data_IF_035110370208
#
_entry.id   IF_035110370208
#
_cell.length_a   1.000
_cell.length_b   1.000
_cell.length_c   1.000
_cell.angle_alpha   90.00
_cell.angle_beta   90.00
_cell.angle_gamma   90.00
#
_symmetry.space_group_name_H-M   'P 1'
#
loop_
_entity.id
_entity.type
_entity.pdbx_description
1 polymer ?
#
# COMPACT_ATOMS: atom_id res chain seq x y z
N UNK A 1 0.11 20.17 10.11
CA UNK A 1 -1.18 19.54 9.75
C UNK A 1 -0.92 18.65 11.37
N UNK A 2 -1.62 19.00 12.00
CA UNK A 2 -1.98 18.08 13.11
C UNK A 2 -3.41 17.34 13.02
N UNK A 3 -2.38 15.79 12.74
CA UNK A 3 -3.57 14.62 12.34
C UNK A 3 -4.45 14.65 13.47
N UNK A 4 -5.60 14.34 13.15
CA UNK A 4 -6.36 14.31 14.13
C UNK A 4 -6.50 13.00 14.90
N UNK A 5 -5.63 12.94 15.85
CA UNK A 5 -5.34 11.38 16.57
C UNK A 5 -6.73 11.17 17.18
N UNK A 6 -7.06 10.01 16.72
CA UNK A 6 -8.42 9.85 17.55
C UNK A 6 -8.29 10.33 18.84
N UNK A 7 -9.29 10.79 18.96
CA UNK A 7 -9.88 11.26 20.50
C UNK A 7 -10.48 10.33 21.62
N UNK A 8 -10.16 8.96 21.37
CA UNK A 8 -10.94 8.10 22.11
C UNK A 8 -9.83 6.80 22.48
N UNK A 9 -9.64 5.91 23.18
CA UNK A 9 -8.92 5.24 23.37
C UNK A 9 -9.01 4.25 22.10
N UNK A 10 -7.34 3.34 21.60
CA UNK A 10 -7.51 2.52 20.77
C UNK A 10 -7.49 1.05 21.87
N UNK A 11 -8.16 0.16 21.72
CA UNK A 11 -7.91 -1.12 22.71
C UNK A 11 -6.88 -1.62 22.46
N UNK A 12 -5.66 -1.43 23.15
CA UNK A 12 -4.48 -2.39 22.85
C UNK A 12 -4.84 -3.67 22.85
N UNK A 13 -5.53 -4.40 23.49
CA UNK A 13 -5.98 -5.49 23.87
C UNK A 13 -7.49 -6.06 22.42
N UNK A 14 -7.57 -5.20 21.59
CA UNK A 14 -8.48 -5.65 20.38
C UNK A 14 -8.15 -6.99 20.06
N UNK A 15 -8.82 -7.89 19.65
CA UNK A 15 -8.90 -9.07 18.63
C UNK A 15 -8.90 -8.77 17.20
N UNK A 16 -10.21 -7.75 17.36
CA UNK A 16 -10.91 -7.48 16.10
C UNK A 16 -10.96 -6.04 15.92
N UNK A 17 -10.75 -6.04 14.64
CA UNK A 17 -10.85 -4.08 13.71
C UNK A 17 -12.01 -4.11 13.00
N UNK A 18 -12.64 -3.60 13.00
CA UNK A 18 -13.14 -3.17 11.74
C UNK A 18 -13.73 -1.60 11.50
N UNK A 19 -13.05 -1.61 10.08
CA UNK A 19 -12.90 -0.23 9.01
C UNK A 19 -14.75 -0.68 8.28
N UNK A 20 -15.28 0.74 8.52
CA UNK A 20 -16.77 1.33 8.01
C UNK A 20 -16.40 2.81 7.91
N UNK A 21 -17.70 3.18 6.58
CA UNK A 21 -17.78 4.04 6.58
C UNK A 21 -18.12 4.64 7.60
N UNK A 22 -17.88 6.10 7.75
CA UNK A 22 -18.23 7.19 8.80
C UNK A 22 -18.95 8.21 7.72
N UNK A 23 -20.07 8.97 8.70
CA UNK A 23 -20.18 10.35 7.43
C UNK A 23 -19.15 11.73 9.19
N UNK A 24 -19.09 12.22 8.65
CA UNK A 24 -18.10 13.52 9.31
C UNK A 24 -19.45 14.85 9.23
N UNK A 25 -19.56 15.19 10.72
CA UNK A 25 -20.02 16.43 10.52
C UNK A 25 -20.37 17.56 9.37
N UNK A 26 -20.01 17.18 8.65
CA UNK A 26 -19.86 18.14 7.03
C UNK A 26 -20.79 17.36 5.67
N UNK A 27 -21.24 16.16 6.70
CA UNK A 27 -22.03 14.96 5.70
C UNK A 27 -21.07 14.60 4.53
N UNK A 28 -19.72 14.58 4.81
CA UNK A 28 -18.46 13.72 3.76
C UNK A 28 -18.40 12.54 4.17
N UNK A 29 -18.25 11.58 3.26
CA UNK A 29 -17.86 9.83 3.58
C UNK A 29 -16.10 9.98 4.17
N UNK A 30 -15.74 9.58 5.69
CA UNK A 30 -14.26 9.00 5.36
C UNK A 30 -14.29 7.52 6.23
N UNK A 31 -13.53 7.06 6.31
CA UNK A 31 -13.18 5.69 7.09
C UNK A 31 -13.26 6.10 8.97
N UNK A 32 -13.76 5.16 8.85
CA UNK A 32 -13.41 4.76 10.70
C UNK A 32 -13.26 3.75 10.72
N UNK A 33 -12.71 3.77 11.46
CA UNK A 33 -12.29 2.49 13.11
C UNK A 33 -13.14 2.29 14.26
N UNK A 34 -13.57 0.73 14.19
CA UNK A 34 -14.04 -0.23 15.63
C UNK A 34 -12.98 -1.04 15.72
N UNK A 35 -13.03 -0.79 17.39
CA UNK A 35 -12.32 -2.63 17.95
C UNK A 35 -13.02 -3.04 18.60
N UNK A 36 -12.80 -4.38 19.19
CA UNK A 36 -13.82 -5.37 19.58
C UNK A 36 -13.17 -6.39 20.44
N UNK A 37 -12.88 -6.85 21.12
CA UNK A 37 -12.39 -7.99 22.43
C UNK A 37 -13.12 -9.68 21.75
N UNK A 38 -14.29 -9.29 21.63
CA UNK A 38 -15.31 -10.67 21.29
C UNK A 38 -16.00 -10.44 20.07
N UNK A 39 -15.94 -9.66 19.56
CA UNK A 39 -17.19 -9.56 17.92
C UNK A 39 -18.56 -9.40 18.31
N UNK A 40 -18.95 -8.99 19.31
CA UNK A 40 -20.11 -8.38 20.02
C UNK A 40 -19.71 -7.38 20.42
N UNK A 41 -19.39 -6.77 21.24
CA UNK A 41 -19.34 -5.34 21.79
C UNK A 41 -18.14 -4.44 21.43
N UNK A 42 -18.61 -3.64 20.63
CA UNK A 42 -17.70 -2.58 19.43
C UNK A 42 -17.50 -0.98 19.85
N UNK A 43 -16.49 -0.59 19.94
CA UNK A 43 -15.90 0.36 20.29
C UNK A 43 -16.70 1.64 19.74
N UNK A 44 -16.60 2.76 19.72
CA UNK A 44 -17.26 4.06 18.97
C UNK A 44 -16.47 4.01 17.55
N UNK A 45 -17.13 4.65 16.21
CA UNK A 45 -16.62 4.59 15.49
C UNK A 45 -15.53 5.56 15.33
N UNK A 46 -14.50 5.83 15.39
CA UNK A 46 -13.61 6.51 15.33
C UNK A 46 -12.80 7.09 14.05
N UNK A 47 -12.84 8.30 13.44
CA UNK A 47 -12.26 8.50 12.26
C UNK A 47 -10.40 7.85 12.12
N UNK A 48 -10.21 7.61 10.97
CA UNK A 48 -8.89 7.09 10.92
C UNK A 48 -8.44 7.78 9.44
N UNK A 49 -9.11 7.83 8.35
CA UNK A 49 -8.71 8.40 7.32
C UNK A 49 -9.75 9.15 6.59
N UNK A 50 -9.55 10.32 6.35
CA UNK A 50 -10.77 11.68 5.86
C UNK A 50 -9.95 12.40 5.00
N UNK A 51 -10.40 12.73 3.81
CA UNK A 51 -10.20 13.97 2.62
C UNK A 51 -9.87 15.38 3.33
N UNK A 52 -8.86 16.08 3.04
CA UNK A 52 -7.93 16.73 3.11
C UNK A 52 -8.34 18.27 2.71
N UNK A 53 -7.34 19.18 2.61
CA UNK A 53 -8.04 20.24 1.79
C UNK A 53 -6.99 20.49 0.79
N UNK A 54 -5.88 19.39 0.57
CA UNK A 54 -5.28 18.85 -0.39
C UNK A 54 -5.93 18.10 -1.46
N UNK A 55 -6.97 17.40 -1.28
CA UNK A 55 -7.38 16.80 -1.82
C UNK A 55 -8.66 17.42 -3.27
N UNK A 56 -8.81 16.83 -3.99
CA UNK A 56 -9.56 17.79 -5.15
C UNK A 56 -11.19 17.69 -4.36
N UNK A 57 -11.27 18.96 -4.81
CA UNK A 57 -12.71 19.43 -4.11
C UNK A 57 -13.83 18.26 -4.33
N UNK A 58 -14.61 18.07 -3.38
CA UNK A 58 -15.70 16.61 -3.19
C UNK A 58 -15.16 15.60 -3.35
N UNK A 59 -13.54 15.47 -2.91
CA UNK A 59 -13.34 14.25 -2.52
C UNK A 59 -14.28 13.56 -0.77
N UNK A 60 -14.45 12.15 -1.38
CA UNK A 60 -14.96 11.62 -0.21
C UNK A 60 -14.42 10.28 -0.13
N UNK A 61 -14.09 9.49 1.26
CA UNK A 61 -13.95 8.06 1.27
C UNK A 61 -14.67 7.21 1.50
N UNK A 62 -14.76 5.97 0.45
CA UNK A 62 -16.28 5.37 0.57
C UNK A 62 -16.62 4.08 1.55
N UNK A 63 -15.29 3.08 1.27
CA UNK A 63 -15.12 2.11 1.81
C UNK A 63 -13.14 1.90 2.06
N UNK A 64 -13.01 0.80 2.51
CA UNK A 64 -11.45 0.63 2.74
C UNK A 64 -11.35 -1.03 2.75
N UNK A 65 -11.20 -1.94 2.06
CA UNK A 65 -11.11 -2.98 2.68
C UNK A 65 -9.49 -3.60 2.70
N UNK A 66 -9.13 -3.76 3.82
CA UNK A 66 -8.39 -4.19 4.10
C UNK A 66 -8.69 -4.31 5.70
N UNK A 67 -7.13 -4.50 6.96
CA UNK A 67 -5.59 -4.47 5.73
C UNK A 67 -5.72 -5.58 5.80
N UNK A 68 -4.55 -5.77 3.93
CA UNK A 68 -3.79 -6.78 4.20
C UNK A 68 -2.72 -7.22 4.91
N UNK A 69 -3.05 -8.13 5.34
CA UNK A 69 -1.92 -8.03 6.49
C UNK A 69 -1.25 -9.77 5.58
N UNK A 70 0.01 -9.77 5.33
CA UNK A 70 1.02 -10.23 4.36
C UNK A 70 1.82 -10.05 5.66
N UNK A 71 2.22 -11.41 6.58
CA UNK A 71 3.60 -11.43 7.60
C UNK A 71 4.88 -11.17 7.19
N UNK A 72 4.96 -10.53 6.01
CA UNK A 72 6.16 -10.18 5.46
C UNK A 72 6.44 -9.08 5.25
N UNK A 73 5.18 -8.34 5.73
CA UNK A 73 5.68 -6.87 5.56
C UNK A 73 5.85 -6.19 6.76
N UNK A 74 6.54 -6.68 8.50
CA UNK A 74 6.94 -6.36 9.26
C UNK A 74 6.10 -5.22 9.46
N UNK A 75 5.25 -5.26 10.14
CA UNK A 75 4.27 -4.04 10.93
C UNK A 75 4.30 -2.95 9.27
N UNK A 76 3.49 -3.57 8.45
CA UNK A 76 3.09 -2.56 7.45
C UNK A 76 1.40 -2.83 7.10
N UNK A 77 0.72 -2.47 6.94
CA UNK A 77 -0.48 -2.78 6.85
C UNK A 77 -1.25 -2.19 5.66
N UNK A 78 -1.84 -2.46 4.49
CA UNK A 78 -2.31 -2.26 2.99
C UNK A 78 -3.85 -2.02 3.20
N UNK A 79 -4.33 -0.93 2.74
CA UNK A 79 -5.81 -1.08 2.59
C UNK A 79 -6.60 -0.77 0.84
N UNK A 80 -7.17 -1.49 0.57
CA UNK A 80 -7.99 -0.68 -0.84
C UNK A 80 -9.05 -0.11 -0.54
N UNK A 81 -8.22 1.24 -1.15
CA UNK A 81 -9.44 2.51 -0.42
C UNK A 81 -10.44 2.67 -1.67
N UNK A 82 -11.46 3.22 -1.35
CA UNK A 82 -12.75 3.13 -2.40
C UNK A 82 -12.65 4.98 -2.35
N UNK A 83 -11.91 5.88 -3.32
CA UNK A 83 -12.21 7.08 -3.20
C UNK A 83 -12.92 7.93 -4.04
N UNK A 84 -13.86 8.35 -3.81
CA UNK A 84 -15.58 8.85 -4.61
C UNK A 84 -15.09 10.58 -4.75
N UNK A 85 -15.38 10.80 -5.66
CA UNK A 85 -15.08 12.12 -6.42
C UNK A 85 -16.68 12.11 -6.43
N UNK A 86 -17.41 13.47 -5.62
CA UNK A 86 -18.64 14.02 -5.65
C UNK A 86 -18.93 15.03 -6.36
N UNK A 87 -19.73 15.24 -7.52
CA UNK A 87 -20.12 16.15 -8.76
C UNK A 87 -20.79 17.59 -7.64
N UNK A 88 -19.78 18.25 -7.57
CA UNK A 88 -19.80 19.22 -6.34
C UNK A 88 -21.34 19.78 -6.87
N UNK A 89 -21.44 20.29 -8.17
CA UNK A 89 -22.76 21.15 -9.06
C UNK A 89 -24.59 20.26 -8.48
N UNK A 90 -23.66 18.80 -7.33
CA UNK A 90 -24.97 18.40 -7.32
C UNK A 90 -24.97 17.77 -5.88
N UNK A 91 -24.03 18.35 -5.43
CA UNK A 91 -23.41 17.55 -3.53
C UNK A 91 -24.92 17.81 -2.41
N UNK A 92 -25.31 18.50 -3.22
CA UNK A 92 -26.47 19.31 -2.66
C UNK A 92 -28.40 18.65 -2.72
N UNK A 93 -28.03 18.18 -3.92
CA UNK A 93 -29.26 17.42 -4.19
C UNK A 93 -29.49 16.17 -3.89
N UNK A 94 -29.82 15.86 -2.61
CA UNK A 94 -30.46 14.17 -2.02
C UNK A 94 -30.35 13.20 -3.14
N UNK A 95 -31.38 13.91 -4.50
CA UNK A 95 -31.54 13.13 -5.93
C UNK A 95 -30.61 12.66 -6.17
N UNK A 96 -29.16 13.43 -6.18
CA UNK A 96 -28.02 13.55 -7.12
C UNK A 96 -26.72 13.29 -7.22
N UNK A 97 -26.98 12.18 -5.87
CA UNK A 97 -25.47 11.86 -5.49
C UNK A 97 -24.79 11.43 -6.71
N UNK A 98 -24.40 12.16 -7.20
CA UNK A 98 -23.80 11.68 -8.78
C UNK A 98 -22.14 12.02 -8.43
N UNK A 99 -21.01 10.42 -9.01
CA UNK A 99 -19.79 10.91 -8.74
C UNK A 99 -19.20 9.50 -9.22
N UNK A 100 -17.84 9.78 -9.11
CA UNK A 100 -17.18 8.72 -9.80
C UNK A 100 -16.00 7.87 -8.60
N UNK A 101 -15.92 6.80 -8.53
CA UNK A 101 -15.08 5.88 -7.90
C UNK A 101 -13.96 5.23 -7.94
N UNK A 102 -12.63 5.54 -7.31
CA UNK A 102 -12.00 5.34 -7.90
C UNK A 102 -11.31 3.95 -6.94
N UNK A 103 -10.07 3.44 -7.03
CA UNK A 103 -9.43 2.48 -5.79
C UNK A 103 -8.22 3.46 -5.81
N UNK A 104 -7.51 3.34 -4.59
CA UNK A 104 -6.64 3.99 -4.22
C UNK A 104 -5.76 2.59 -2.87
N UNK A 105 -4.68 3.02 -3.32
CA UNK A 105 -3.85 2.26 -2.29
C UNK A 105 -3.88 2.79 -0.95
N UNK A 106 -3.96 2.38 0.42
CA UNK A 106 -3.69 2.89 1.37
C UNK A 106 -2.82 2.25 2.62
N UNK A 107 -2.30 2.89 3.20
CA UNK A 107 -1.32 1.71 3.93
C UNK A 107 -0.64 2.65 5.83
N UNK A 108 -0.59 2.03 6.40
CA UNK A 108 -0.54 1.89 8.00
C UNK A 108 0.44 1.21 8.72
N UNK A 109 1.31 1.93 9.62
CA UNK A 109 2.46 0.90 10.59
C UNK A 109 1.34 0.79 11.81
N UNK A 110 0.41 1.51 12.00
CA UNK A 110 -0.22 1.20 13.55
C UNK A 110 -1.68 0.78 13.71
N UNK A 111 -2.21 0.95 12.17
CA UNK A 111 -3.66 0.40 11.87
C UNK A 111 -4.48 1.19 12.46
N UNK A 112 -4.30 2.61 12.38
CA UNK A 112 -4.63 3.66 12.85
C UNK A 112 -5.32 5.06 11.96
N UNK A 113 -3.06 5.36 12.21
CA UNK A 113 -2.70 6.45 11.27
C UNK A 113 -2.64 5.72 10.04
N UNK A 114 -3.47 6.30 8.89
CA UNK A 114 -3.47 5.74 7.31
C UNK A 114 -2.44 7.16 6.48
N UNK A 115 -2.17 6.60 5.99
CA UNK A 115 -2.05 7.52 4.31
C UNK A 115 -2.27 6.44 3.29
N UNK A 116 -2.26 7.80 2.52
CA UNK A 116 -2.62 6.98 0.97
C UNK A 116 -1.63 7.39 -0.25
N UNK A 117 -1.96 7.24 -1.33
CA UNK A 117 -1.01 7.18 -2.77
C UNK A 117 -2.40 8.08 -3.12
N UNK A 118 -2.38 9.27 -3.77
CA UNK A 118 -3.86 9.73 -4.44
C UNK A 118 -4.27 9.45 -6.12
N UNK A 119 -2.99 8.78 -6.27
CA UNK A 119 -3.08 8.29 -7.97
C UNK A 119 -3.93 6.61 -7.58
N UNK A 120 -4.60 6.64 -9.21
CA UNK A 120 -5.46 5.02 -8.96
C UNK A 120 -4.51 4.03 -8.79
N UNK A 121 -4.88 2.99 -7.76
CA UNK A 121 -4.18 2.01 -7.91
C UNK A 121 -4.56 0.76 -8.71
N UNK A 122 -6.00 1.17 -8.88
CA UNK A 122 -6.81 0.02 -10.04
C UNK A 122 -7.43 0.80 -10.81
N UNK A 123 -6.98 1.53 -12.16
CA UNK A 123 -7.81 3.03 -12.99
C UNK A 123 -9.09 2.45 -13.63
N UNK A 124 -9.74 3.28 -13.32
CA UNK A 124 -11.24 3.45 -14.10
C UNK A 124 -10.70 3.14 -15.75
N UNK A 125 -12.23 2.23 -16.26
CA UNK A 125 -11.86 2.24 -17.89
C UNK A 125 -12.22 3.61 -18.33
N UNK A 126 -11.87 3.42 -19.81
CA UNK A 126 -12.72 4.86 -20.53
C UNK A 126 -13.90 4.57 -20.40
N UNK A 127 -14.78 6.54 -20.83
CA UNK A 127 -15.94 6.40 -21.45
C UNK A 127 -16.62 5.00 -22.05
N UNK A 128 -17.33 4.77 -21.29
CA UNK A 128 -18.31 3.22 -21.93
C UNK A 128 -17.62 2.55 -21.91
N UNK A 129 -16.33 2.20 -21.15
CA UNK A 129 -16.37 0.64 -20.69
C UNK A 129 -17.15 0.20 -19.19
N UNK A 130 -16.85 -0.87 -18.71
CA UNK A 130 -17.79 -1.18 -17.59
C UNK A 130 -17.50 -0.91 -16.25
N UNK A 131 -16.19 -0.54 -16.04
CA UNK A 131 -15.81 -0.21 -15.14
C UNK A 131 -15.41 1.58 -14.94
N UNK A 132 -16.15 2.52 -15.89
CA UNK A 132 -15.81 3.54 -16.24
C UNK A 132 -16.59 4.76 -14.91
N UNK A 133 -17.32 4.45 -14.84
CA UNK A 133 -18.03 5.08 -13.63
C UNK A 133 -17.66 4.61 -12.21
N UNK A 134 -16.68 3.38 -11.82
CA UNK A 134 -16.29 2.84 -10.25
C UNK A 134 -15.41 1.57 -10.61
N UNK A 135 -14.83 1.24 -9.90
CA UNK A 135 -13.80 0.66 -9.33
C UNK A 135 -13.93 0.48 -7.73
N UNK A 136 -14.13 -0.87 -7.25
CA UNK A 136 -14.40 -0.80 -6.05
C UNK A 136 -13.75 -2.39 -6.11
N UNK A 137 -12.69 -1.86 -5.12
CA UNK A 137 -11.87 -3.41 -5.15
C UNK A 137 -12.36 -4.24 -4.17
N UNK A 138 -12.33 -5.34 -3.99
CA UNK A 138 -12.58 -6.67 -3.13
C UNK A 138 -10.92 -7.20 -2.33
N UNK A 139 -10.67 -8.28 -1.25
CA UNK A 139 -9.82 -8.52 -0.79
C UNK A 139 -8.79 -9.08 -1.58
N UNK A 140 -7.49 -8.71 -1.91
CA UNK A 140 -6.55 -9.84 -2.79
C UNK A 140 -6.32 -10.75 -2.50
N UNK A 141 -6.42 -12.34 -3.38
CA UNK A 141 -5.44 -12.91 -3.17
C UNK A 141 -4.36 -13.12 -4.16
N UNK A 142 -3.35 -13.58 -2.72
CA UNK A 142 -2.23 -14.43 -3.03
C UNK A 142 -1.63 -15.36 -3.61
N UNK A 143 -1.22 -15.82 -4.63
CA UNK A 143 -0.84 -17.62 -5.19
C UNK A 143 0.38 -17.16 -6.07
N UNK A 144 1.18 -18.10 -5.43
CA UNK A 144 2.76 -17.94 -5.88
C UNK A 144 3.32 -16.81 -6.23
N UNK A 145 3.84 -15.90 -7.36
CA UNK A 145 4.64 -15.04 -7.31
C UNK A 145 3.93 -13.78 -7.92
N UNK A 146 2.10 -14.51 -7.61
CA UNK A 146 1.56 -12.58 -8.24
C UNK A 146 0.31 -12.87 -7.13
N UNK A 147 -0.32 -11.35 -7.03
CA UNK A 147 -1.33 -11.41 -6.04
C UNK A 147 -2.55 -11.02 -7.43
N UNK A 148 -3.99 -11.62 -7.13
CA UNK A 148 -4.85 -11.19 -7.92
C UNK A 148 -6.00 -10.59 -6.98
N UNK A 149 -5.98 -9.19 -7.80
CA UNK A 149 -7.32 -8.30 -7.37
C UNK A 149 -9.00 -8.45 -8.16
N UNK A 150 -9.70 -8.86 -7.85
CA UNK A 150 -10.99 -8.93 -7.71
C UNK A 150 -11.47 -7.55 -7.55
N UNK A 151 -12.11 -7.45 -8.80
CA UNK A 151 -12.85 -5.57 -7.92
C UNK A 151 -14.46 -5.59 -8.75
N UNK A 152 -14.87 -5.07 -8.36
CA UNK A 152 -16.32 -4.48 -9.20
C UNK A 152 -16.08 -3.57 -10.14
N UNK A 153 -16.65 -3.32 -11.33
CA UNK A 153 -16.98 -2.16 -12.58
C UNK A 153 -18.23 -1.85 -12.29
N UNK A 154 -18.67 -0.44 -12.79
CA UNK A 154 -19.75 0.42 -12.76
C UNK A 154 -20.10 0.95 -13.89
N UNK A 155 -20.37 0.91 -15.08
CA UNK A 155 -20.55 1.73 -16.38
C UNK A 155 -21.11 2.65 -15.96
N UNK A 156 -21.72 3.09 -14.92
CA UNK A 156 -22.04 4.62 -15.05
C UNK A 156 -21.64 4.97 -13.64
N UNK A 157 -22.01 6.62 -13.59
CA UNK A 157 -21.51 7.05 -12.19
C UNK A 157 -22.22 6.83 -11.04
N UNK A 158 -21.83 6.93 -9.68
CA UNK A 158 -22.67 6.78 -8.39
C UNK A 158 -24.12 7.38 -8.20
N UNK A 159 -25.04 6.97 -8.13
CA UNK A 159 -26.36 7.32 -8.12
C UNK A 159 -27.57 7.21 -9.81
N UNK A 160 -26.79 6.12 -10.28
CA UNK A 160 -27.22 6.19 -12.06
C UNK A 160 -27.43 5.09 -11.98
N UNK A 161 -28.70 4.36 -12.77
CA UNK A 161 -28.56 2.57 -13.13
C UNK A 161 -27.35 2.32 -13.49
N UNK A 162 -26.76 1.61 -13.28
CA UNK A 162 -25.31 1.12 -14.44
C UNK A 162 -25.52 -0.52 -14.11
N UNK A 163 -24.74 -0.83 -15.45
CA UNK A 163 -24.42 -2.30 -15.68
C UNK A 163 -23.09 -2.38 -14.36
N UNK A 164 -22.99 -3.47 -13.89
CA UNK A 164 -22.46 -3.99 -13.37
C UNK A 164 -21.59 -4.98 -13.15
N UNK A 165 -20.13 -5.47 -13.32
CA UNK A 165 -19.41 -6.36 -13.99
C UNK A 165 -18.56 -6.57 -13.23
N UNK A 166 -17.68 -7.96 -12.92
CA UNK A 166 -16.99 -8.26 -12.24
C UNK A 166 -15.21 -8.35 -13.13
N UNK A 167 -14.53 -7.42 -12.49
CA UNK A 167 -13.05 -7.30 -13.35
C UNK A 167 -11.77 -8.12 -12.27
N UNK A 168 -10.97 -8.21 -12.99
CA UNK A 168 -9.64 -9.20 -12.53
C UNK A 168 -8.38 -8.44 -12.85
N UNK A 169 -7.68 -7.33 -11.79
CA UNK A 169 -6.82 -7.13 -11.67
C UNK A 169 -5.09 -8.02 -11.60
N UNK A 170 -4.10 -8.41 -12.16
CA UNK A 170 -3.15 -8.88 -11.24
C UNK A 170 -1.98 -7.97 -11.23
N UNK A 171 -1.20 -8.02 -10.60
CA UNK A 171 0.55 -7.82 -10.18
C UNK A 171 1.20 -8.99 -9.78
N UNK A 172 2.72 -8.42 -9.44
CA UNK A 172 3.60 -9.31 -9.46
C UNK A 172 3.62 -9.32 -7.65
N UNK A 173 3.92 -10.47 -6.80
CA UNK A 173 4.21 -10.18 -5.39
C UNK A 173 4.70 -9.18 -5.38
N UNK A 174 4.15 -9.07 -4.06
CA UNK A 174 4.96 -7.43 -3.39
C UNK A 174 5.26 -5.98 -4.24
N UNK A 175 4.70 -6.08 -5.36
CA UNK A 175 4.79 -4.99 -6.91
C UNK A 175 4.44 -3.81 -6.10
N UNK A 176 3.78 -3.38 -5.26
CA UNK A 176 2.81 -2.44 -4.53
C UNK A 176 3.26 -1.02 -4.80
N UNK A 177 5.25 -0.76 -4.49
CA UNK A 177 5.64 0.14 -4.94
C UNK A 177 7.22 0.12 -5.27
N UNK A 178 7.81 0.43 -6.87
CA UNK A 178 8.98 0.20 -7.31
C UNK A 178 9.76 1.15 -7.17
N UNK A 179 11.35 0.93 -7.03
CA UNK A 179 12.12 1.99 -7.31
C UNK A 179 12.59 1.55 -8.55
N UNK A 180 13.43 2.52 -9.90
CA UNK A 180 13.43 2.73 -10.91
C UNK A 180 14.55 3.73 -11.30
N UNK A 181 15.14 2.89 -12.19
CA UNK A 181 16.50 4.11 -13.60
C UNK A 181 15.60 5.26 -13.90
N UNK A 182 15.99 6.59 -14.02
CA UNK A 182 15.86 7.44 -14.83
C UNK A 182 16.65 6.64 -16.09
N UNK A 183 16.24 6.21 -17.03
CA UNK A 183 16.70 5.30 -18.52
C UNK A 183 17.53 4.99 -18.21
N UNK A 184 18.83 5.65 -18.96
CA UNK A 184 20.14 4.38 -18.80
C UNK A 184 21.18 4.67 -17.86
N UNK A 185 20.61 5.38 -16.30
CA UNK A 185 21.73 5.51 -15.33
C UNK A 185 21.30 4.54 -14.16
N UNK A 186 22.68 4.22 -13.50
CA UNK A 186 23.02 4.13 -12.65
C UNK A 186 22.19 4.18 -11.34
N UNK A 187 21.41 3.47 -10.99
CA UNK A 187 20.42 4.27 -9.93
C UNK A 187 21.04 3.62 -8.56
N UNK A 188 21.08 4.54 -7.37
CA UNK A 188 21.61 3.83 -6.30
C UNK A 188 20.10 4.21 -5.06
N UNK A 189 20.05 3.02 -4.21
CA UNK A 189 19.21 3.52 -2.97
C UNK A 189 19.72 2.96 -1.83
N UNK A 190 19.71 3.81 -0.85
CA UNK A 190 20.55 3.44 0.41
C UNK A 190 19.42 3.81 1.71
N UNK A 191 19.17 2.18 2.54
CA UNK A 191 18.26 2.23 3.60
C UNK A 191 18.62 3.27 4.53
N UNK A 192 18.35 3.42 5.42
CA UNK A 192 18.67 4.08 6.55
C UNK A 192 18.88 2.66 7.53
N UNK A 193 20.43 2.77 8.30
CA UNK A 193 20.78 1.74 9.17
C UNK A 193 20.17 1.38 10.47
N UNK A 194 19.91 0.01 10.45
CA UNK A 194 19.53 -0.92 11.49
C UNK A 194 20.19 -1.61 11.96
N UNK A 195 20.11 -1.83 13.49
CA UNK A 195 20.16 -3.05 14.18
C UNK A 195 19.94 -4.28 13.07
N UNK A 196 21.36 -5.19 12.68
CA UNK A 196 20.86 -6.34 12.26
C UNK A 196 20.49 -7.53 12.90
N UNK A 197 19.26 -8.35 12.44
CA UNK A 197 18.87 -9.28 12.88
C UNK A 197 18.70 -10.54 11.41
N UNK A 198 18.86 -9.65 10.69
CA UNK A 198 18.40 -10.89 9.28
C UNK A 198 19.50 -12.17 9.42
N UNK A 199 18.96 -13.12 8.80
CA UNK A 199 19.33 -14.81 8.17
C UNK A 199 19.79 -14.29 7.06
N UNK A 200 19.01 -13.57 6.04
CA UNK A 200 19.14 -13.77 4.49
C UNK A 200 18.45 -11.98 4.25
N UNK A 201 19.18 -11.50 3.42
CA UNK A 201 18.49 -10.37 2.42
C UNK A 201 17.78 -10.92 0.82
N UNK A 202 16.83 -10.77 0.81
CA UNK A 202 15.78 -11.30 -0.25
C UNK A 202 15.28 -10.17 -0.83
N UNK A 203 15.12 -10.30 -2.11
CA UNK A 203 15.19 -8.98 -3.19
C UNK A 203 14.00 -9.39 -4.13
N UNK A 204 12.88 -8.38 -4.66
CA UNK A 204 11.74 -8.51 -5.42
C UNK A 204 12.61 -7.53 -6.46
N UNK A 205 12.92 -7.93 -7.70
CA UNK A 205 13.79 -7.44 -9.05
C UNK A 205 13.45 -7.99 -10.57
N UNK A 206 13.15 -6.65 -10.93
CA UNK A 206 12.90 -6.81 -12.81
C UNK A 206 14.09 -6.32 -13.31
N UNK A 207 15.01 -7.16 -13.55
CA UNK A 207 16.55 -6.20 -14.02
C UNK A 207 16.62 -7.87 -15.54
N UNK A 208 15.97 -7.41 -16.40
CA UNK A 208 15.97 -8.13 -17.86
C UNK A 208 16.96 -7.61 -18.81
N UNK A 209 17.62 -6.65 -18.69
CA UNK A 209 18.42 -5.80 -19.40
C UNK A 209 19.76 -5.63 -18.40
N UNK A 210 19.81 -5.16 -17.19
CA UNK A 210 20.24 -4.55 -16.31
C UNK A 210 21.12 -5.87 -15.53
N UNK A 211 21.16 -5.16 -13.82
CA UNK A 211 22.04 -5.96 -13.13
C UNK A 211 21.82 -4.92 -11.96
N UNK A 212 21.23 -5.79 -10.45
CA UNK A 212 21.53 -5.37 -9.48
C UNK A 212 22.27 -6.04 -8.50
N UNK A 213 23.13 -5.24 -7.82
CA UNK A 213 23.68 -5.40 -6.53
C UNK A 213 23.35 -5.08 -5.61
N UNK A 214 23.98 -5.36 -4.45
CA UNK A 214 23.22 -5.14 -2.95
C UNK A 214 24.84 -4.83 -2.02
N UNK A 215 25.25 -3.91 -1.34
CA UNK A 215 26.59 -3.87 -0.85
C UNK A 215 25.99 -3.64 1.05
N UNK A 216 26.09 -4.12 2.00
CA UNK A 216 25.98 -3.78 2.79
C UNK A 216 27.22 -2.87 3.91
N UNK A 217 26.76 -1.91 4.24
CA UNK A 217 27.43 -0.99 5.11
C UNK A 217 27.10 -0.68 6.18
N UNK A 218 28.41 -0.18 6.99
CA UNK A 218 28.05 0.19 8.42
C UNK A 218 27.26 1.16 8.77
N UNK A 219 27.43 2.18 9.85
CA UNK A 219 26.88 3.33 10.29
C UNK A 219 27.74 4.31 9.33
N UNK A 220 29.16 4.27 9.00
CA UNK A 220 29.49 5.35 8.58
C UNK A 220 29.77 4.98 7.05
N UNK A 221 28.86 4.57 6.15
CA UNK A 221 28.57 3.83 5.21
C UNK A 221 29.49 3.17 4.37
N UNK A 222 30.83 2.48 4.46
CA UNK A 222 31.83 1.97 4.38
C UNK A 222 31.13 0.43 4.68
N UNK A 223 31.50 -0.34 3.08
CA UNK A 223 31.32 -1.54 3.18
C UNK A 223 31.47 -2.17 4.07
N UNK A 224 30.80 -3.11 4.71
CA UNK A 224 31.20 -4.11 5.71
C UNK A 224 32.07 -5.29 5.02
N UNK A 225 32.74 -5.79 5.80
CA UNK A 225 33.93 -6.71 4.62
C UNK A 225 33.63 -7.83 4.50
N UNK A 226 33.37 -8.09 3.38
CA UNK A 226 33.51 -9.24 2.18
C UNK A 226 31.93 -9.07 1.89
N UNK A 227 31.23 -8.01 1.80
CA UNK A 227 29.85 -7.54 1.74
C UNK A 227 29.87 -6.62 0.67
N UNK A 228 31.21 -6.08 0.06
CA UNK A 228 30.69 -4.74 -0.85
C UNK A 228 30.30 -5.23 -2.16
N UNK A 229 30.07 -4.21 -2.96
CA UNK A 229 29.32 -4.41 -4.27
C UNK A 229 30.15 -5.41 -5.10
N UNK A 230 31.77 -5.45 -5.21
CA UNK A 230 32.46 -6.30 -5.73
C UNK A 230 32.29 -8.15 -5.45
N UNK A 231 32.01 -7.53 -3.95
CA UNK A 231 31.62 -9.30 -3.61
C UNK A 231 30.21 -9.65 -3.55
N UNK A 232 29.44 -9.16 -3.94
CA UNK A 232 28.05 -9.33 -4.36
C UNK A 232 27.79 -10.20 -5.62
N UNK A 233 27.10 -11.30 -5.55
CA UNK A 233 26.78 -11.98 -7.07
C UNK A 233 25.67 -11.13 -7.97
N UNK A 234 25.90 -10.44 -8.89
CA UNK A 234 24.77 -10.02 -9.88
C UNK A 234 23.76 -10.54 -10.15
N UNK A 235 22.59 -9.93 -9.71
CA UNK A 235 21.16 -10.22 -10.12
C UNK A 235 20.89 -9.77 -11.29
N UNK A 236 20.71 -10.80 -12.35
CA UNK A 236 19.88 -9.76 -14.23
C UNK A 236 18.94 -10.33 -14.04
N UNK A 237 18.13 -10.88 -13.56
CA UNK A 237 16.67 -11.96 -13.84
C UNK A 237 15.87 -11.03 -12.98
N UNK A 238 14.23 -11.87 -13.72
CA UNK A 238 13.41 -11.14 -13.44
C UNK A 238 12.87 -11.60 -11.96
N UNK A 239 13.02 -11.33 -10.92
CA UNK A 239 12.28 -12.01 -9.78
C UNK A 239 11.58 -11.64 -9.16
N UNK A 240 10.51 -12.00 -7.93
CA UNK A 240 10.19 -12.17 -6.97
C UNK A 240 10.77 -12.20 -5.44
N UNK A 241 11.55 -12.96 -5.25
CA UNK A 241 11.93 -13.65 -4.34
C UNK A 241 13.03 -14.38 -4.41
N UNK A 242 14.62 -13.48 -4.65
CA UNK A 242 15.79 -13.94 -5.22
C UNK A 242 16.72 -13.77 -3.51
N UNK A 243 17.56 -14.60 -3.80
CA UNK A 243 18.57 -14.69 -2.32
C UNK A 243 19.84 -13.77 -2.70
N UNK A 244 20.16 -12.82 -1.98
CA UNK A 244 21.58 -12.21 -2.29
C UNK A 244 22.23 -12.80 -1.62
N UNK A 245 23.49 -12.84 -2.69
CA UNK A 245 25.02 -13.85 -2.07
C UNK A 245 25.91 -12.99 -2.53
N UNK A 246 26.73 -13.10 -1.36
CA UNK A 246 28.00 -12.54 -1.29
C UNK A 246 29.46 -13.58 -1.16
N UNK A 247 30.61 -13.34 -1.63
CA UNK A 247 31.92 -14.35 -1.73
C UNK A 247 31.86 -14.16 0.08
N UNK A 248 32.11 -13.22 0.56
CA UNK A 248 31.85 -12.97 1.94
C UNK A 248 31.68 -13.46 3.02
N UNK A 249 30.24 -14.67 2.42
CA UNK A 249 29.86 -15.90 3.21
C UNK A 249 28.37 -15.04 3.81
N UNK A 250 28.41 -15.45 5.30
CA UNK A 250 26.92 -15.46 6.21
C UNK A 250 26.43 -13.98 6.41
N UNK A 251 25.24 -13.55 6.26
CA UNK A 251 24.94 -12.35 7.14
C UNK A 251 24.53 -11.97 8.38
N UNK A 252 24.72 -13.43 9.17
CA UNK A 252 24.14 -13.59 10.17
C UNK A 252 25.90 -13.34 11.14
N UNK A 253 27.11 -12.79 10.03
CA UNK A 253 28.09 -12.47 11.22
C UNK A 253 27.73 -10.97 11.30
N UNK A 254 27.11 -10.30 10.60
CA UNK A 254 26.54 -8.94 11.00
C UNK A 254 25.68 -8.83 12.22
N UNK A 255 25.52 -9.83 12.93
CA UNK A 255 23.82 -9.76 13.90
C UNK A 255 24.42 -9.04 14.80
N UNK A 256 23.69 -7.57 15.32
CA UNK A 256 23.74 -6.35 16.30
C UNK A 256 24.43 -5.32 15.70
N UNK A 257 25.14 -5.45 14.94
CA UNK A 257 25.50 -4.42 13.86
C UNK A 257 24.66 -3.49 13.64
N UNK A 258 25.21 -1.98 13.57
CA UNK A 258 24.52 -1.77 12.35
C UNK A 258 24.65 -1.56 10.88
N UNK A 259 23.42 -1.76 10.50
CA UNK A 259 23.93 -1.69 8.83
C UNK A 259 22.94 -1.28 8.19
N UNK A 260 23.32 -0.47 7.24
CA UNK A 260 22.39 0.21 5.49
C UNK A 260 22.68 -1.12 4.87
N UNK A 261 21.70 -1.21 3.84
CA UNK A 261 21.91 -1.84 2.56
C UNK A 261 21.68 -0.77 1.78
N UNK A 262 23.05 -0.67 0.34
CA UNK A 262 22.92 -0.22 -0.85
C UNK A 262 22.74 -0.96 -1.83
N UNK A 263 21.39 -0.39 -3.24
CA UNK A 263 21.24 -1.13 -3.89
C UNK A 263 21.72 -0.26 -5.01
N UNK A 264 22.16 -1.18 -5.79
CA UNK A 264 23.10 0.24 -7.02
C UNK A 264 22.53 -0.82 -8.54
N UNK A 265 21.58 -0.25 -9.29
CA UNK A 265 20.63 -0.95 -10.39
C UNK A 265 20.97 -0.20 -11.45
#
# INVERSE_FOLDING_TARGET
YLDAVPSGPIDPDAQYILYGQRGSRWKTRQIGRRDSCDFIDWSDNWPVLESSLVDAPGSEFYHMQGPIVNQTYAGLYLGMLGAYYADLRRKFDPARNDGLTECQLAYSRDTVRWARWDEPFIPRGDPGAFDWGGVYCEYPVIKGDRIYFMYTGNSERHGKPSGTAFGLATMRLDGFVSVETAGFMEGILVTRPHHWNAAKVRVNVQAPNGRLRVQLQDETGRACEGFGDEDCEPIDEDTVDEVVKWKGGDVRSLEGKMVALKFTF
#
